data_IF_868891027861
#
_entry.id   IF_868891027861
#
_cell.length_a   1.000
_cell.length_b   1.000
_cell.length_c   1.000
_cell.angle_alpha   90.00
_cell.angle_beta   90.00
_cell.angle_gamma   90.00
#
_symmetry.space_group_name_H-M   'P 1'
#
loop_
_entity.id
_entity.type
_entity.pdbx_description
1 polymer ?
#
# COMPACT_ATOMS: atom_id res chain seq x y z
N UNK A 1 -6.88 15.72 9.21
CA UNK A 1 -5.20 15.62 8.26
C UNK A 1 -4.75 14.22 8.08
N UNK A 2 -5.45 13.89 6.53
CA UNK A 2 -4.72 12.90 6.36
C UNK A 2 -3.58 12.39 6.53
N UNK A 3 -3.29 10.94 6.59
CA UNK A 3 -2.19 10.31 7.22
C UNK A 3 -1.58 9.42 6.33
N UNK A 4 -0.16 8.88 6.59
CA UNK A 4 0.50 8.10 6.39
C UNK A 4 0.47 6.71 7.27
N UNK A 5 -0.06 5.83 7.06
CA UNK A 5 -0.24 4.31 7.87
C UNK A 5 0.70 3.58 6.99
N UNK A 6 1.58 2.86 7.97
CA UNK A 6 2.43 1.42 7.71
C UNK A 6 1.82 0.15 8.29
N UNK A 7 0.90 -0.78 7.53
CA UNK A 7 0.83 -1.81 7.97
C UNK A 7 1.77 -3.22 7.63
N UNK A 8 2.68 -3.54 8.66
CA UNK A 8 3.83 -4.19 8.84
C UNK A 8 3.41 -5.51 9.43
N UNK A 9 4.16 -6.80 8.60
CA UNK A 9 4.37 -8.09 9.30
C UNK A 9 5.31 -8.80 8.55
N UNK A 10 5.34 -9.69 9.23
CA UNK A 10 6.35 -10.93 8.25
C UNK A 10 5.37 -11.55 7.15
N UNK A 11 5.90 -12.21 6.45
CA UNK A 11 5.00 -13.43 5.45
C UNK A 11 4.06 -14.17 6.29
N UNK A 12 2.83 -14.27 5.43
CA UNK A 12 1.75 -15.31 5.59
C UNK A 12 0.92 -14.77 6.76
N UNK A 13 0.64 -13.58 7.17
CA UNK A 13 0.01 -12.76 8.04
C UNK A 13 -1.40 -11.92 7.67
N UNK A 14 -1.56 -12.15 6.40
CA UNK A 14 -2.47 -11.86 5.85
C UNK A 14 -2.93 -10.00 5.18
N UNK A 15 -1.83 -9.59 5.29
CA UNK A 15 -1.61 -8.58 4.75
C UNK A 15 -2.89 -7.37 3.67
N UNK A 16 -2.80 -8.57 2.07
CA UNK A 16 -3.84 -8.60 1.41
C UNK A 16 -5.22 -8.69 1.49
N UNK A 17 -5.14 -9.63 2.72
CA UNK A 17 -6.53 -9.18 3.04
C UNK A 17 -6.98 -8.29 4.07
N UNK A 18 -6.31 -7.87 4.64
CA UNK A 18 -6.75 -6.49 5.24
C UNK A 18 -6.67 -5.50 4.39
N UNK A 19 -5.64 -5.07 3.39
CA UNK A 19 -5.81 -4.46 2.71
C UNK A 19 -7.36 -4.53 2.11
N UNK A 20 -7.40 -5.07 1.52
CA UNK A 20 -9.01 -5.68 0.45
C UNK A 20 -10.21 -5.56 1.05
N UNK A 21 -9.87 -5.91 2.51
CA UNK A 21 -10.95 -5.39 3.68
C UNK A 21 -11.15 -3.96 3.43
N UNK A 22 -10.15 -3.37 3.72
CA UNK A 22 -10.16 -2.07 3.84
C UNK A 22 -10.90 -1.04 2.97
N UNK A 23 -9.90 -1.40 1.87
CA UNK A 23 -10.41 -0.86 0.13
C UNK A 23 -12.09 -1.26 0.41
N UNK A 24 -12.77 -2.94 0.11
CA UNK A 24 -14.03 -2.59 0.64
C UNK A 24 -15.03 -1.55 1.75
N UNK A 25 -14.34 -1.57 2.69
CA UNK A 25 -15.28 -1.06 3.87
C UNK A 25 -14.97 0.52 3.39
N UNK A 26 -14.36 1.24 2.38
CA UNK A 26 -14.19 2.47 1.55
C UNK A 26 -15.56 2.17 0.79
N UNK A 27 -15.75 1.18 0.19
CA UNK A 27 -16.54 1.32 -1.24
C UNK A 27 -17.97 0.93 -0.65
N UNK A 28 -17.60 0.61 0.31
CA UNK A 28 -19.15 0.12 0.86
C UNK A 28 -20.01 1.36 1.83
N UNK A 29 -19.25 2.29 1.86
CA UNK A 29 -20.04 3.74 2.26
C UNK A 29 -19.97 4.48 0.82
N UNK A 30 -19.43 4.59 -0.15
CA UNK A 30 -19.92 5.17 -1.67
C UNK A 30 -18.35 6.16 -1.58
N UNK A 31 -17.07 5.25 -1.18
CA UNK A 31 -15.93 6.49 -1.26
C UNK A 31 -14.74 5.30 -2.59
N UNK A 32 -14.11 5.88 -2.89
CA UNK A 32 -13.51 5.21 -4.25
C UNK A 32 -12.39 5.19 -3.43
N UNK A 33 -11.42 4.06 -3.37
CA UNK A 33 -10.10 3.68 -3.77
C UNK A 33 -9.21 3.38 -4.57
N UNK A 34 -8.01 4.19 -4.22
CA UNK A 34 -6.79 3.70 -5.63
C UNK A 34 -5.91 2.56 -4.96
N UNK A 35 -6.22 1.01 -5.49
CA UNK A 35 -4.93 0.09 -5.03
C UNK A 35 -4.24 0.13 -5.92
N UNK A 36 -2.21 -0.17 -5.36
CA UNK A 36 -1.30 -0.29 -5.84
C UNK A 36 -0.51 -1.40 -5.43
N UNK A 37 0.26 -1.49 -6.54
CA UNK A 37 0.99 -2.72 -6.40
C UNK A 37 1.92 -2.57 -7.12
N UNK A 38 3.47 -3.02 -7.21
CA UNK A 38 4.48 -3.12 -7.68
C UNK A 38 4.17 -4.08 -9.04
N UNK A 39 5.06 -3.65 -10.17
CA UNK A 39 4.99 -4.29 -11.33
C UNK A 39 6.17 -5.56 -10.93
N UNK A 40 6.71 -6.22 -9.75
CA UNK A 40 7.18 -7.26 -9.28
C UNK A 40 5.92 -8.07 -8.44
N UNK A 41 5.43 -8.04 -8.39
CA UNK A 41 4.49 -8.67 -7.73
C UNK A 41 3.34 -9.16 -8.58
N UNK A 42 4.09 -10.33 -9.14
CA UNK A 42 3.32 -11.13 -10.67
C UNK A 42 2.50 -12.70 -10.05
N UNK A 43 1.93 -12.58 -8.63
CA UNK A 43 2.21 -13.71 -8.38
C UNK A 43 0.66 -14.24 -8.33
N UNK A 44 -0.59 -13.51 -8.74
CA UNK A 44 -1.39 -13.39 -9.35
C UNK A 44 -2.27 -13.30 -10.59
N UNK A 45 -1.44 -12.57 -11.55
CA UNK A 45 -1.15 -11.92 -12.58
C UNK A 45 -0.90 -10.47 -12.32
N UNK A 46 -0.57 -9.89 -13.48
CA UNK A 46 -0.04 -8.49 -13.69
C UNK A 46 -1.57 -7.45 -13.08
N UNK A 47 -1.25 -6.33 -12.96
CA UNK A 47 -2.81 -6.03 -12.49
C UNK A 47 -3.54 -6.15 -11.17
N UNK A 48 -3.52 -7.06 -10.78
CA UNK A 48 -4.54 -7.34 -9.38
C UNK A 48 -3.51 -7.77 -8.09
N UNK A 49 -4.38 -7.16 -7.20
CA UNK A 49 -4.14 -7.79 -5.58
C UNK A 49 -4.71 -8.92 -5.77
N UNK A 50 -4.38 -10.07 -4.94
CA UNK A 50 -4.96 -11.41 -4.45
C UNK A 50 -4.83 -11.79 -2.97
N UNK A 51 -5.40 -12.21 -2.31
CA UNK A 51 -5.40 -12.47 -1.08
C UNK A 51 -5.44 -14.02 -0.92
N UNK A 52 -4.69 -14.85 0.10
CA UNK A 52 -4.62 -15.86 0.37
C UNK A 52 -6.03 -16.71 0.46
N UNK A 53 -7.34 -16.14 0.96
CA UNK A 53 -8.43 -16.41 1.34
C UNK A 53 -9.29 -15.92 -0.07
N UNK A 54 -8.86 -15.72 -1.76
CA UNK A 54 -9.76 -15.32 -2.45
C UNK A 54 -10.17 -14.08 -2.68
N UNK A 55 -10.25 -13.11 -2.04
CA UNK A 55 -10.15 -11.76 -2.05
C UNK A 55 -9.43 -11.44 -3.68
N UNK A 56 -10.14 -10.52 -4.42
CA UNK A 56 -8.90 -10.03 -5.46
C UNK A 56 -9.74 -8.60 -5.75
N UNK A 57 -8.86 -7.33 -5.97
CA UNK A 57 -9.08 -6.59 -6.68
C UNK A 57 -8.41 -5.93 -7.83
N UNK A 58 -8.93 -5.23 -8.71
CA UNK A 58 -7.91 -4.57 -9.62
C UNK A 58 -6.98 -3.52 -8.90
N UNK A 59 -5.53 -3.62 -9.74
CA UNK A 59 -4.65 -2.84 -8.81
C UNK A 59 -3.72 -1.96 -9.81
N UNK A 60 -3.66 -0.92 -9.70
CA UNK A 60 -2.34 0.22 -11.04
C UNK A 60 -1.29 -0.42 -10.80
N UNK A 61 -0.33 -0.99 -11.49
CA UNK A 61 0.88 -1.18 -11.92
C UNK A 61 1.96 -0.35 -11.44
N UNK A 62 2.85 0.06 -10.51
CA UNK A 62 3.82 1.07 -10.32
C UNK A 62 5.21 0.38 -10.54
N UNK A 63 6.19 0.59 -11.46
CA UNK A 63 7.85 0.29 -11.09
C UNK A 63 8.26 1.29 -10.17
N UNK A 64 9.68 1.21 -10.25
CA UNK A 64 10.77 1.69 -9.54
C UNK A 64 10.85 3.75 -9.81
N UNK A 65 10.92 4.02 -11.40
CA UNK A 65 10.67 4.98 -12.07
C UNK A 65 9.25 6.21 -11.42
N UNK A 66 7.96 5.10 -11.63
CA UNK A 66 7.26 6.16 -11.45
C UNK A 66 7.47 7.24 -10.66
N UNK A 67 6.28 8.10 -10.32
CA UNK A 67 6.10 9.01 -9.43
C UNK A 67 4.64 8.35 -8.95
N UNK A 68 4.72 8.30 -8.03
CA UNK A 68 3.45 7.61 -7.24
C UNK A 68 2.58 8.87 -7.10
N UNK A 69 2.97 10.22 -6.78
CA UNK A 69 2.11 11.46 -6.44
C UNK A 69 1.49 12.28 -7.91
N UNK A 70 2.11 11.73 -8.96
CA UNK A 70 1.66 12.20 -10.49
C UNK A 70 0.21 10.58 -10.34
N UNK A 71 0.49 9.86 -10.52
CA UNK A 71 -0.02 8.84 -10.43
C UNK A 71 -1.65 8.85 -9.43
N UNK A 72 -1.45 9.35 -8.49
CA UNK A 72 -2.96 9.48 -7.37
C UNK A 72 -3.46 11.00 -8.02
N UNK A 73 -2.54 12.08 -8.42
CA UNK A 73 -3.16 13.20 -9.23
C UNK A 73 -3.58 13.20 -10.52
N UNK A 74 -3.60 11.98 -11.28
CA UNK A 74 -4.27 11.64 -12.30
C UNK A 74 -5.37 10.82 -11.95
N UNK A 75 -5.43 9.90 -11.66
CA UNK A 75 -6.39 9.13 -10.69
C UNK A 75 -7.70 10.29 -10.50
N UNK A 76 -7.40 11.79 -9.36
CA UNK A 76 -8.57 12.06 -8.85
C UNK A 76 -9.15 12.85 -9.94
N UNK A 77 -7.82 12.78 -11.14
CA UNK A 77 -9.28 13.69 -12.22
C UNK A 77 -10.37 13.02 -12.93
N UNK A 78 -10.36 11.79 -12.64
CA UNK A 78 -11.51 10.72 -13.23
C UNK A 78 -12.51 10.54 -12.13
N UNK A 79 -12.40 10.29 -10.72
CA UNK A 79 -12.97 10.18 -9.65
C UNK A 79 -12.38 10.70 -8.47
N UNK A 80 -13.33 11.38 -7.88
CA UNK A 80 -12.70 11.98 -6.07
C UNK A 80 -12.09 10.57 -5.60
N UNK A 81 -11.09 10.77 -4.87
CA UNK A 81 -10.23 9.42 -4.61
C UNK A 81 -10.35 9.64 -2.55
N UNK A 82 -10.70 8.77 -2.20
CA UNK A 82 -11.13 8.81 -1.08
C UNK A 82 -9.85 8.16 0.33
N UNK A 83 -8.97 7.35 -0.59
CA UNK A 83 -8.01 6.42 0.29
C UNK A 83 -7.06 6.45 -1.08
N UNK A 84 -5.98 6.03 -0.57
CA UNK A 84 -4.52 5.10 -1.90
C UNK A 84 -4.28 3.84 -0.93
N UNK A 85 -4.44 2.85 -1.44
CA UNK A 85 -3.90 1.70 -0.71
C UNK A 85 -2.49 0.96 -1.54
N UNK A 86 -1.59 0.39 -1.00
CA UNK A 86 -0.27 0.15 -1.43
C UNK A 86 -0.06 -1.51 -0.73
N UNK A 87 -0.19 -2.32 -1.98
CA UNK A 87 0.07 -3.60 -1.05
C UNK A 87 1.45 -4.42 -2.19
N UNK A 88 2.71 -4.41 -1.17
CA UNK A 88 4.09 -4.75 -1.15
C UNK A 88 4.81 -3.72 -0.72
N UNK A 89 4.38 -3.02 -0.42
CA UNK A 89 4.94 -1.61 -0.36
C UNK A 89 6.74 -1.74 0.38
N UNK A 90 7.15 -2.85 0.85
CA UNK A 90 8.05 -2.99 0.96
C UNK A 90 9.37 -2.54 0.18
N UNK A 91 8.87 -2.89 -1.53
CA UNK A 91 9.14 -2.21 -2.92
C UNK A 91 9.48 -0.60 -3.29
N UNK A 92 8.69 -0.54 -2.63
CA UNK A 92 9.09 0.79 -2.86
C UNK A 92 10.62 1.44 -2.54
N UNK A 93 11.06 2.67 -3.43
CA UNK A 93 11.82 3.61 -2.84
C UNK A 93 12.33 4.05 -2.22
N UNK A 94 12.89 4.95 -1.55
CA UNK A 94 13.01 6.34 -0.93
C UNK A 94 12.16 7.06 -1.59
N UNK A 95 12.27 7.85 -2.46
CA UNK A 95 11.46 8.74 -3.13
C UNK A 95 9.71 8.25 -3.43
N UNK A 96 9.53 7.27 -3.32
CA UNK A 96 8.48 6.93 -3.66
C UNK A 96 7.52 7.05 -2.32
N UNK A 97 8.64 6.65 -0.95
CA UNK A 97 7.91 6.74 0.20
C UNK A 97 7.56 8.11 0.83
N UNK A 98 8.56 9.04 0.05
CA UNK A 98 8.18 10.58 0.30
C UNK A 98 7.39 10.70 -0.72
N UNK A 99 6.87 10.80 -1.70
CA UNK A 99 5.70 11.08 -2.72
C UNK A 99 4.85 10.52 -1.98
N UNK A 100 4.52 9.32 -1.19
CA UNK A 100 3.28 9.06 -0.38
C UNK A 100 2.92 10.13 0.61
N UNK A 101 3.72 10.67 1.37
CA UNK A 101 3.85 11.71 2.12
C UNK A 101 3.35 12.72 1.75
N UNK A 102 3.72 13.28 0.60
CA UNK A 102 3.29 14.42 -0.51
C UNK A 102 1.69 13.67 -0.37
N UNK A 103 1.41 12.92 -1.40
CA UNK A 103 -0.02 12.90 -1.45
C UNK A 103 -1.14 12.86 0.16
N UNK A 104 -0.50 12.59 0.82
CA UNK A 104 -1.24 13.00 2.81
C UNK A 104 -1.22 14.40 2.64
N UNK A 105 -0.22 15.06 2.71
CA UNK A 105 -0.20 16.25 3.19
C UNK A 105 -0.87 17.30 1.98
N UNK A 106 -0.35 17.25 1.05
CA UNK A 106 -0.96 18.11 -0.27
C UNK A 106 -2.07 17.69 -0.81
N UNK A 107 -2.75 16.91 -0.77
CA UNK A 107 -3.89 15.94 -1.89
C UNK A 107 -4.91 16.07 -0.34
N UNK A 108 -4.54 15.70 0.89
CA UNK A 108 -5.20 15.37 2.29
C UNK A 108 -5.96 14.10 2.03
N UNK A 109 -5.95 12.97 0.96
CA UNK A 109 -6.30 11.59 1.02
C UNK A 109 -5.37 10.98 2.12
N UNK A 110 -5.90 9.92 3.06
CA UNK A 110 -4.99 8.96 3.54
C UNK A 110 -4.13 7.82 2.78
N UNK A 111 -3.27 7.20 3.12
CA UNK A 111 -2.33 6.29 2.58
C UNK A 111 -2.33 5.35 3.33
N UNK A 112 -2.58 4.03 2.93
CA UNK A 112 -2.53 2.58 3.46
C UNK A 112 -1.55 1.67 2.96
N UNK A 113 -0.08 1.92 3.48
CA UNK A 113 0.79 1.28 2.91
C UNK A 113 1.08 -0.27 3.56
N UNK A 114 0.73 -1.33 2.92
CA UNK A 114 0.78 -2.81 3.84
C UNK A 114 2.54 -3.40 2.99
N UNK A 115 2.72 -4.07 3.91
CA UNK A 115 4.08 -4.63 3.52
C UNK A 115 5.17 -5.16 4.75
N UNK A 116 6.10 -6.10 4.13
CA UNK A 116 7.08 -6.65 5.06
C UNK A 116 8.30 -6.11 5.84
N UNK A 117 7.99 -6.15 7.03
CA UNK A 117 9.62 -5.45 7.85
C UNK A 117 10.92 -5.56 7.69
N UNK A 118 11.45 -6.53 7.34
CA UNK A 118 12.60 -7.09 6.89
C UNK A 118 12.89 -8.50 6.12
N UNK A 119 13.96 -9.08 5.39
CA UNK A 119 13.52 -9.76 4.60
C UNK A 119 14.24 -11.23 5.57
N UNK A 120 14.73 -12.16 4.97
CA UNK A 120 14.86 -13.63 5.68
C UNK A 120 15.73 -13.50 6.18
N UNK A 121 16.81 -12.76 6.02
CA UNK A 121 17.99 -12.72 7.09
C UNK A 121 17.90 -11.66 8.19
N UNK A 122 16.46 -11.21 7.98
CA UNK A 122 16.29 -9.92 9.43
C UNK A 122 16.51 -8.18 9.02
N UNK A 123 16.98 -8.18 7.40
CA UNK A 123 17.36 -7.04 7.51
C UNK A 123 16.39 -6.08 6.62
N UNK A 124 16.31 -4.88 6.70
CA UNK A 124 14.64 -4.04 6.46
C UNK A 124 14.94 -3.99 4.95
N UNK A 125 13.91 -4.01 4.66
CA UNK A 125 13.41 -3.81 2.91
C UNK A 125 13.71 -1.99 3.17
N UNK A 126 14.28 -1.74 1.89
CA UNK A 126 14.32 -0.02 1.18
C UNK A 126 13.10 0.85 1.37
N UNK A 127 11.98 0.38 0.86
CA UNK A 127 10.82 1.22 1.18
C UNK A 127 10.25 0.94 2.88
N UNK A 128 10.65 -0.40 3.35
CA UNK A 128 10.56 -0.54 4.93
C UNK A 128 10.58 0.15 5.87
N UNK A 129 12.54 0.50 5.16
CA UNK A 129 13.31 1.91 6.25
C UNK A 129 12.35 3.07 6.16
N UNK A 130 12.15 3.39 5.33
CA UNK A 130 11.31 4.62 5.44
C UNK A 130 9.94 4.81 5.91
N UNK A 131 9.05 3.99 5.46
CA UNK A 131 7.97 3.92 5.96
C UNK A 131 8.16 3.59 7.32
N UNK A 132 9.00 2.63 8.56
CA UNK A 132 8.97 2.80 9.65
C UNK A 132 9.37 4.07 10.40
N UNK A 133 10.64 4.83 9.40
CA UNK A 133 10.65 6.41 9.87
C UNK A 133 9.94 7.55 9.95
N UNK A 134 9.27 7.49 8.41
CA UNK A 134 8.10 8.47 8.15
C UNK A 134 6.30 8.80 8.17
N UNK A 135 6.03 7.16 8.06
CA UNK A 135 4.49 7.34 8.76
C UNK A 135 4.06 7.10 10.18
N UNK A 136 3.14 8.16 9.91
CA UNK A 136 2.47 9.28 11.26
C UNK A 136 1.76 7.68 12.17
N UNK A 137 1.15 6.30 11.26
CA UNK A 137 1.44 5.50 11.78
C UNK A 137 1.78 4.44 11.70
N UNK A 138 2.41 3.55 12.45
CA UNK A 138 2.69 1.96 12.37
C UNK A 138 2.05 0.83 13.08
N UNK A 139 1.73 0.29 12.28
CA UNK A 139 0.33 -0.88 12.96
C UNK A 139 0.83 -2.43 12.58
N UNK A 140 1.04 -3.22 13.17
CA UNK A 140 1.69 -4.39 13.55
C UNK A 140 0.36 -5.59 12.98
N UNK A 141 0.83 -6.13 12.07
CA UNK A 141 -0.13 -7.14 11.38
C UNK A 141 -0.01 -8.38 11.81
N UNK A 142 -0.51 -9.24 13.26
CA UNK A 142 0.46 -10.29 13.97
C UNK A 142 0.16 -11.39 13.24
N UNK A 143 1.47 -11.97 12.92
CA UNK A 143 0.88 -13.58 12.12
C UNK A 143 1.00 -14.72 13.25
N UNK A 144 0.28 -16.14 13.11
CA UNK A 144 0.66 -16.90 13.92
C UNK A 144 1.44 -17.80 14.15
N UNK A 145 2.42 -18.24 14.70
CA UNK A 145 3.33 -18.56 14.38
C UNK A 145 3.28 -20.72 14.44
N UNK A 146 3.96 -21.16 13.74
CA UNK A 146 3.68 -22.23 13.39
C UNK A 146 4.66 -22.98 14.54
#
# INVERSE_FOLDING_TARGET
MAKLYFYYSSMNAGKSTALLQSSYNYRERGMNTLVLAPELDDRFGAGKVCSRIGLESEATIFNQEDDLHDIVTTAIKDEPLHCVLIDEAQFLTKDQVFQLGEVTDQLNIPVLAYGLRTDFQGEPFEGSKYLLSWSDNLKEIKAICH
#
